data_IF_229113728896
#
_entry.id   IF_229113728896
#
_cell.length_a   1.000
_cell.length_b   1.000
_cell.length_c   1.000
_cell.angle_alpha   90.00
_cell.angle_beta   90.00
_cell.angle_gamma   90.00
#
_symmetry.space_group_name_H-M   'P 1'
#
loop_
_entity.id
_entity.type
_entity.pdbx_description
1 polymer ?
#
# COMPACT_ATOMS: atom_id res chain seq x y z
N UNK A 1 14.03 10.11 -0.02
CA UNK A 1 12.17 9.74 -0.67
C UNK A 1 12.38 9.30 0.59
N UNK A 2 11.00 9.55 1.33
CA UNK A 2 10.07 8.28 2.65
C UNK A 2 9.40 7.63 2.10
N UNK A 3 9.58 6.62 1.68
CA UNK A 3 8.50 5.89 0.97
C UNK A 3 7.65 4.79 1.65
N UNK A 4 7.79 5.16 3.09
CA UNK A 4 6.82 4.47 4.21
C UNK A 4 5.74 5.49 4.41
N UNK A 5 6.18 7.06 4.12
CA UNK A 5 5.55 8.10 4.11
C UNK A 5 4.20 7.82 3.05
N UNK A 6 5.13 8.10 2.15
CA UNK A 6 4.19 7.86 0.45
C UNK A 6 3.26 6.77 0.61
N UNK A 7 3.54 5.46 0.96
CA UNK A 7 2.70 3.99 0.89
C UNK A 7 1.44 4.87 2.07
N UNK A 8 1.86 5.14 3.34
CA UNK A 8 1.12 5.68 4.25
C UNK A 8 0.26 6.17 3.66
N UNK A 9 0.49 7.67 3.46
CA UNK A 9 -0.77 8.40 2.71
C UNK A 9 -1.31 8.31 1.59
N UNK A 10 -0.73 7.59 0.89
CA UNK A 10 -1.59 6.64 0.00
C UNK A 10 -2.88 5.69 0.23
N UNK A 11 -2.35 5.20 1.09
CA UNK A 11 -3.07 3.84 1.75
C UNK A 11 -4.41 4.90 1.94
N UNK A 12 -4.28 5.63 3.44
CA UNK A 12 -5.58 6.53 4.12
C UNK A 12 -5.96 7.03 3.04
N UNK A 13 -5.61 7.43 1.71
CA UNK A 13 -6.42 7.97 0.52
C UNK A 13 -7.40 7.33 -0.10
N UNK A 14 -6.48 6.06 -0.40
CA UNK A 14 -7.24 4.90 -0.93
C UNK A 14 -8.14 4.22 0.13
N UNK A 15 -8.45 4.21 1.53
CA UNK A 15 -9.25 3.66 2.57
C UNK A 15 -9.97 5.08 2.71
N UNK A 16 -10.44 6.34 2.83
CA UNK A 16 -11.15 7.20 2.34
C UNK A 16 -11.70 7.62 1.25
N UNK A 17 -11.19 6.97 -0.12
CA UNK A 17 -12.03 7.06 -1.20
C UNK A 17 -13.01 5.65 -1.31
N UNK A 18 -12.79 4.27 -1.09
CA UNK A 18 -13.20 3.39 -1.47
C UNK A 18 -13.74 2.71 -0.25
N UNK A 19 -13.34 2.96 1.33
CA UNK A 19 -14.05 2.14 2.57
C UNK A 19 -14.84 2.76 3.07
N UNK A 20 -15.45 2.53 3.90
CA UNK A 20 -16.30 2.96 5.03
C UNK A 20 -15.62 3.26 6.28
N UNK A 21 -14.33 1.78 6.23
CA UNK A 21 -13.80 1.90 7.37
C UNK A 21 -13.11 3.28 8.00
N UNK A 22 -13.04 3.50 9.59
CA UNK A 22 -11.84 4.42 10.39
C UNK A 22 -9.92 4.59 9.90
N UNK A 23 -9.64 4.86 8.86
CA UNK A 23 -8.26 4.87 9.05
C UNK A 23 -7.65 4.82 10.42
N UNK A 24 -6.73 4.29 11.27
CA UNK A 24 -6.12 4.73 12.70
C UNK A 24 -5.22 5.72 12.50
N UNK A 25 -5.40 6.22 13.71
CA UNK A 25 -4.07 7.49 14.23
C UNK A 25 -2.85 6.83 13.84
N UNK A 26 -2.45 5.92 14.54
CA UNK A 26 -1.20 5.22 14.57
C UNK A 26 -1.36 4.06 13.95
N UNK A 27 -0.60 3.98 12.78
CA UNK A 27 0.13 2.80 11.77
C UNK A 27 1.57 1.75 12.18
N UNK A 28 1.63 0.60 12.72
CA UNK A 28 2.55 0.36 12.58
C UNK A 28 2.51 -0.92 11.41
N UNK A 29 3.33 -1.49 11.10
CA UNK A 29 3.67 -2.47 10.59
C UNK A 29 2.93 -3.91 10.16
N UNK A 30 2.69 -4.41 11.49
CA UNK A 30 1.43 -5.93 11.81
C UNK A 30 0.03 -5.18 11.41
N UNK A 31 0.03 -4.50 11.05
CA UNK A 31 -1.36 -4.04 10.49
C UNK A 31 -1.74 -4.48 9.24
N UNK A 32 -2.83 -5.36 9.20
CA UNK A 32 -4.01 -6.05 7.91
C UNK A 32 -4.31 -5.54 7.22
N UNK A 33 -3.89 -5.14 5.65
CA UNK A 33 -4.72 -4.70 4.52
C UNK A 33 -5.82 -4.99 4.53
N UNK A 34 -6.45 -6.14 4.62
CA UNK A 34 -7.70 -6.92 5.23
C UNK A 34 -8.81 -5.92 5.52
N UNK A 35 -8.19 -5.14 7.19
CA UNK A 35 -8.94 -5.12 7.87
C UNK A 35 -9.53 -3.28 7.35
N UNK A 36 -8.78 -2.82 6.09
CA UNK A 36 -9.66 -1.77 5.50
C UNK A 36 -10.65 -2.24 4.38
N UNK A 37 -10.72 -3.12 4.37
CA UNK A 37 -11.67 -3.86 3.24
C UNK A 37 -12.01 -2.73 1.65
N UNK A 38 -10.14 -3.18 1.34
CA UNK A 38 -10.19 -2.48 0.03
C UNK A 38 -10.12 -3.47 -0.70
N UNK A 39 -11.29 -3.13 -2.12
CA UNK A 39 -11.76 -4.15 -3.01
C UNK A 39 -10.47 -4.55 -3.96
N UNK A 40 -10.26 -5.56 -4.81
CA UNK A 40 -9.04 -5.84 -5.63
C UNK A 40 -8.89 -4.73 -6.42
N UNK A 41 -9.81 -4.24 -6.57
CA UNK A 41 -9.76 -2.44 -7.77
C UNK A 41 -9.14 -1.42 -7.27
N UNK A 42 -9.47 -0.86 -5.87
CA UNK A 42 -9.27 -0.05 -4.98
C UNK A 42 -7.43 -0.45 -5.21
N UNK A 43 -7.45 -1.62 -4.70
CA UNK A 43 -5.67 -2.09 -3.92
C UNK A 43 -5.38 -1.61 -5.43
N UNK A 44 -5.68 -2.25 -6.52
CA UNK A 44 -4.95 -1.73 -7.91
C UNK A 44 -4.54 0.01 -7.64
N UNK A 45 -5.94 0.72 -7.45
CA UNK A 45 -5.57 2.18 -7.75
C UNK A 45 -4.89 2.16 -6.79
N UNK A 46 -4.63 1.89 -5.40
CA UNK A 46 -3.37 2.06 -4.70
C UNK A 46 -2.18 2.29 -5.06
N UNK A 47 -1.72 0.99 -5.53
CA UNK A 47 -0.27 0.71 -6.20
C UNK A 47 -0.28 1.72 -7.81
N UNK A 48 -1.35 1.80 -8.11
CA UNK A 48 -0.84 2.92 -9.42
C UNK A 48 -0.86 4.48 -8.45
N UNK A 49 -1.32 4.72 -7.71
CA UNK A 49 -1.46 5.88 -7.06
C UNK A 49 0.23 6.01 -6.16
N UNK A 50 0.28 5.26 -5.74
CA UNK A 50 1.78 5.08 -5.12
C UNK A 50 3.18 5.13 -6.57
N UNK A 51 2.56 4.42 -7.58
CA UNK A 51 3.48 4.47 -8.58
C UNK A 51 3.34 5.59 -9.40
N UNK A 52 2.47 6.54 -9.21
CA UNK A 52 2.76 8.43 -9.57
C UNK A 52 3.61 8.94 -8.75
N UNK A 53 4.16 8.65 -7.62
CA UNK A 53 4.67 9.85 -6.35
C UNK A 53 6.15 8.52 -7.04
N UNK A 54 6.21 7.28 -6.86
CA UNK A 54 7.51 6.70 -6.50
C UNK A 54 7.96 6.58 -7.92
N UNK A 55 7.32 5.99 -9.11
CA UNK A 55 7.62 6.35 -10.32
C UNK A 55 7.63 4.51 -10.48
N UNK A 56 7.45 3.62 -9.77
CA UNK A 56 7.10 2.30 -10.14
C UNK A 56 6.24 1.21 -9.15
N UNK A 57 6.02 0.16 -9.73
CA UNK A 57 5.58 -0.73 -9.07
C UNK A 57 6.06 -2.07 -8.94
N UNK A 58 6.44 -2.67 -7.47
CA UNK A 58 7.70 -3.32 -6.83
C UNK A 58 7.15 -5.04 -7.63
N UNK A 59 8.36 -5.39 -8.75
CA UNK A 59 8.19 -6.47 -9.63
C UNK A 59 7.04 -7.34 -9.11
N UNK A 60 7.62 -7.76 -7.85
CA UNK A 60 6.99 -9.23 -7.15
C UNK A 60 5.77 -8.77 -7.05
N UNK A 61 5.19 -7.82 -6.71
CA UNK A 61 3.45 -7.67 -6.44
C UNK A 61 3.20 -7.76 -8.22
N UNK A 62 3.46 -6.99 -9.24
CA UNK A 62 3.10 -7.05 -10.57
C UNK A 62 3.12 -7.94 -11.07
N UNK A 63 3.75 -9.08 -10.77
CA UNK A 63 3.89 -10.51 -11.19
C UNK A 63 3.43 -11.55 -9.94
N UNK A 64 2.55 -11.12 -8.96
CA UNK A 64 1.51 -11.94 -8.49
C UNK A 64 2.68 -12.67 -7.42
N UNK A 65 4.12 -12.73 -7.46
CA UNK A 65 5.40 -13.33 -6.37
C UNK A 65 4.88 -12.87 -5.50
N UNK A 66 4.52 -11.77 -4.51
CA UNK A 66 4.22 -10.98 -3.39
C UNK A 66 2.68 -10.47 -3.75
N UNK A 67 1.70 -10.80 -2.91
CA UNK A 67 0.73 -9.87 -2.09
C UNK A 67 0.79 -10.30 -0.74
N UNK A 68 0.94 -8.61 -0.47
CA UNK A 68 1.80 -7.82 1.01
C UNK A 68 -0.33 -8.01 1.77
N UNK A 69 -0.04 -8.44 3.35
CA UNK A 69 -1.13 -8.77 3.93
C UNK A 69 -1.10 -7.62 4.69
N UNK A 70 0.10 -7.68 5.37
CA UNK A 70 0.39 -6.36 6.12
C UNK A 70 1.05 -4.42 5.50
N UNK A 71 0.93 -3.64 6.32
CA UNK A 71 1.20 -2.58 6.50
C UNK A 71 2.84 -2.46 5.90
N UNK A 72 3.13 -3.62 6.69
CA UNK A 72 5.21 -3.19 6.73
C UNK A 72 5.68 -4.16 5.39
N UNK A 73 4.83 -5.15 4.62
CA UNK A 73 5.00 -6.05 3.76
C UNK A 73 5.24 -5.27 2.68
N UNK A 74 3.76 -4.02 2.26
CA UNK A 74 3.81 -2.95 1.47
C UNK A 74 5.11 -2.54 1.40
N UNK A 75 5.20 -1.56 2.65
CA UNK A 75 6.61 -0.92 2.29
C UNK A 75 7.60 -1.82 2.51
N UNK A 76 8.24 -2.76 2.67
CA UNK A 76 8.81 -3.49 2.10
C UNK A 76 9.35 -4.00 0.64
N UNK A 77 8.10 -4.37 0.06
CA UNK A 77 8.40 -4.19 -0.95
C UNK A 77 8.65 -2.93 -1.91
N UNK A 78 8.50 -2.00 -1.75
CA UNK A 78 8.84 -0.74 -2.20
C UNK A 78 10.73 -0.48 -1.84
N UNK A 79 10.66 -0.73 -0.50
CA UNK A 79 11.95 -0.73 -0.30
C UNK A 79 13.01 -1.67 -0.84
N UNK A 80 12.62 -2.92 -1.09
CA UNK A 80 13.44 -3.84 -1.57
C UNK A 80 14.12 -3.79 -2.80
N UNK A 81 13.05 -3.42 -3.92
CA UNK A 81 13.11 -2.86 -5.24
C UNK A 81 14.23 -1.64 -5.69
N UNK A 82 14.25 -0.89 -4.37
CA UNK A 82 15.39 -0.06 -5.06
C UNK A 82 17.04 -0.39 -4.45
N UNK A 83 17.21 -1.63 -4.21
CA UNK A 83 18.58 -2.22 -3.85
C UNK A 83 19.08 -3.00 -4.82
#
# INVERSE_FOLDING_TARGET
MNIRNIVLNRLEQAVAEHSPMTFPEEMDDDIELDMFGLDSLAFMGLLTSIEKDIGYIPRAILEGDLYPETFGELVSAYETDIT
#
